data_IF_967545966406
#
_entry.id   IF_967545966406
#
_cell.length_a   1.000
_cell.length_b   1.000
_cell.length_c   1.000
_cell.angle_alpha   90.00
_cell.angle_beta   90.00
_cell.angle_gamma   90.00
#
_symmetry.space_group_name_H-M   'P 1'
#
loop_
_entity.id
_entity.type
_entity.pdbx_description
1 polymer ?
#
# COMPACT_ATOMS: atom_id res chain seq x y z
N UNK A 1 20.11 22.97 -20.41
CA UNK A 1 19.41 22.73 -21.32
C UNK A 1 19.14 21.30 -22.17
N UNK A 2 18.53 20.13 -21.11
CA UNK A 2 18.73 18.65 -21.32
C UNK A 2 17.78 18.65 -20.24
N UNK A 3 16.79 19.12 -19.94
CA UNK A 3 15.82 18.33 -19.59
C UNK A 3 14.23 18.01 -19.63
N UNK A 4 13.99 17.72 -21.72
CA UNK A 4 13.04 17.88 -22.14
C UNK A 4 12.76 16.38 -22.57
N UNK A 5 13.72 15.38 -22.52
CA UNK A 5 14.23 14.17 -23.09
C UNK A 5 13.18 12.76 -22.65
N UNK A 6 13.08 13.06 -21.06
CA UNK A 6 12.38 11.73 -20.52
C UNK A 6 10.86 12.04 -20.52
N UNK A 7 10.37 13.17 -20.99
CA UNK A 7 8.84 12.56 -20.72
C UNK A 7 8.22 12.20 -21.68
N UNK A 8 8.81 11.63 -22.81
CA UNK A 8 8.24 10.79 -23.92
C UNK A 8 8.03 9.70 -24.14
N UNK A 9 8.15 8.83 -23.35
CA UNK A 9 8.49 7.46 -23.37
C UNK A 9 6.87 6.60 -23.25
N UNK A 10 6.15 7.72 -22.33
CA UNK A 10 4.78 6.85 -22.26
C UNK A 10 3.69 6.73 -22.95
N UNK A 11 3.81 7.88 -24.39
CA UNK A 11 2.57 7.73 -24.75
C UNK A 11 2.14 6.79 -25.74
N UNK A 12 3.11 5.93 -26.17
CA UNK A 12 2.83 5.03 -27.79
C UNK A 12 2.63 3.37 -27.06
N UNK A 13 1.55 3.17 -25.94
CA UNK A 13 1.02 2.20 -26.07
C UNK A 13 -0.77 1.86 -26.10
N UNK A 14 -1.36 2.26 -27.34
CA UNK A 14 -2.29 2.39 -27.20
C UNK A 14 -2.77 1.53 -28.81
N UNK A 15 -2.90 0.03 -29.22
CA UNK A 15 -3.78 -0.35 -29.74
C UNK A 15 -3.48 -2.01 -29.66
N UNK A 16 -3.97 -2.74 -28.49
CA UNK A 16 -4.06 -3.61 -28.93
C UNK A 16 -5.58 -4.19 -28.90
N UNK A 17 -6.33 -4.03 -29.98
CA UNK A 17 -8.00 -4.29 -29.84
C UNK A 17 -7.87 -5.74 -29.05
N UNK A 18 -7.67 -6.00 -28.27
CA UNK A 18 -8.31 -7.49 -27.45
C UNK A 18 -9.92 -7.19 -27.09
N UNK A 19 -10.55 -8.26 -27.69
CA UNK A 19 -12.10 -8.60 -27.10
C UNK A 19 -12.10 -8.28 -25.68
N UNK A 20 -13.22 -7.01 -25.67
CA UNK A 20 -13.27 -6.79 -24.65
C UNK A 20 -14.31 -7.66 -23.73
N UNK A 21 -13.49 -8.54 -22.75
CA UNK A 21 -14.29 -9.60 -21.95
C UNK A 21 -14.95 -8.48 -20.85
N UNK A 22 -15.96 -8.46 -21.01
CA UNK A 22 -16.81 -7.90 -20.00
C UNK A 22 -16.21 -7.97 -19.00
N UNK A 23 -15.97 -6.52 -17.74
CA UNK A 23 -15.45 -6.71 -16.92
C UNK A 23 -16.64 -6.99 -16.04
N UNK A 24 -16.46 -7.89 -14.55
CA UNK A 24 -17.48 -7.48 -13.42
C UNK A 24 -16.90 -6.74 -12.29
N UNK A 25 -17.71 -5.14 -12.06
CA UNK A 25 -17.07 -4.18 -11.10
C UNK A 25 -17.48 -4.04 -9.82
N UNK A 26 -17.16 -4.20 -8.65
CA UNK A 26 -18.06 -4.58 -7.70
C UNK A 26 -17.38 -2.95 -7.08
N UNK A 27 -18.34 -2.30 -6.36
CA UNK A 27 -18.19 -0.99 -6.03
C UNK A 27 -18.05 -1.07 -4.73
N UNK A 28 -16.92 -0.55 -3.77
CA UNK A 28 -17.32 -0.91 -2.30
C UNK A 28 -16.26 0.42 -1.40
N UNK A 29 -16.92 0.98 -0.34
CA UNK A 29 -16.46 2.10 0.45
C UNK A 29 -16.15 1.54 1.68
N UNK A 30 -14.62 2.35 1.85
CA UNK A 30 -14.12 1.03 3.06
C UNK A 30 -13.49 2.38 3.89
N UNK A 31 -13.51 2.44 5.13
CA UNK A 31 -12.18 2.95 6.38
C UNK A 31 -11.57 2.39 6.30
N UNK A 32 -10.22 2.86 5.98
CA UNK A 32 -8.55 2.22 6.82
C UNK A 32 -8.25 3.39 7.98
N UNK A 33 -8.22 2.90 9.01
CA UNK A 33 -7.55 3.28 10.59
C UNK A 33 -5.78 3.20 10.64
N UNK A 34 -5.29 3.39 10.42
CA UNK A 34 -3.73 3.12 10.54
C UNK A 34 -3.12 3.83 11.48
N UNK A 35 -2.52 3.16 12.67
CA UNK A 35 -0.61 3.60 13.23
C UNK A 35 0.08 3.36 13.03
N UNK A 36 1.25 4.05 12.94
CA UNK A 36 2.43 4.10 12.04
C UNK A 36 3.60 4.31 13.12
N UNK A 37 4.38 3.89 13.39
CA UNK A 37 5.24 4.15 14.62
C UNK A 37 6.69 4.34 13.90
N UNK A 38 6.91 4.77 13.98
CA UNK A 38 9.17 4.73 13.48
C UNK A 38 9.94 4.82 14.50
N UNK A 39 10.72 3.88 14.86
CA UNK A 39 12.06 4.15 15.67
C UNK A 39 13.37 4.15 15.59
N UNK A 40 14.08 5.53 15.65
CA UNK A 40 15.34 5.46 15.07
C UNK A 40 16.04 5.32 16.00
N UNK A 41 16.74 4.06 15.67
CA UNK A 41 17.84 3.20 16.71
C UNK A 41 19.26 4.43 16.93
N UNK A 42 19.72 4.63 15.11
CA UNK A 42 20.93 5.36 15.29
C UNK A 42 20.66 6.13 13.57
N UNK A 43 21.01 7.14 13.43
CA UNK A 43 21.14 7.55 11.64
C UNK A 43 20.89 6.94 10.96
N UNK A 44 21.43 5.54 10.57
CA UNK A 44 21.55 4.81 9.68
C UNK A 44 20.42 3.85 9.53
N UNK A 45 19.89 3.04 11.31
CA UNK A 45 18.93 2.23 11.16
C UNK A 45 17.68 2.61 11.96
N UNK A 46 16.54 2.53 11.53
CA UNK A 46 14.96 2.30 12.13
C UNK A 46 13.91 0.93 12.17
N UNK A 47 13.30 1.03 13.12
CA UNK A 47 11.97 -0.24 13.22
C UNK A 47 11.01 0.67 12.90
N UNK A 48 10.15 0.15 11.78
CA UNK A 48 9.09 0.71 11.22
C UNK A 48 7.63 -0.70 11.73
N UNK A 49 7.14 0.29 12.74
CA UNK A 49 5.71 -0.73 12.76
C UNK A 49 4.46 -0.22 12.68
N UNK A 50 3.58 -1.20 11.86
CA UNK A 50 2.32 -0.66 11.59
C UNK A 50 1.14 -1.57 12.09
N UNK A 51 0.29 -0.78 12.20
CA UNK A 51 -1.00 -1.82 12.68
C UNK A 51 -2.44 -0.85 11.64
N UNK A 52 -2.98 -1.36 11.22
CA UNK A 52 -4.13 -0.71 9.91
C UNK A 52 -5.46 -2.03 10.25
N UNK A 53 -6.14 -0.79 10.59
CA UNK A 53 -7.88 -1.84 10.74
C UNK A 53 -8.70 -1.10 9.28
N UNK A 54 -9.20 -2.08 8.51
CA UNK A 54 -9.82 -1.39 7.85
C UNK A 54 -11.71 -2.00 7.76
N UNK A 55 -12.36 -1.57 7.34
CA UNK A 55 -13.72 -1.94 7.32
C UNK A 55 -14.00 -0.90 6.51
N UNK A 56 -15.67 -1.93 5.92
CA UNK A 56 -16.75 -1.78 4.80
C UNK A 56 -17.40 -0.40 5.31
N UNK A 57 -17.69 0.75 5.33
CA UNK A 57 -18.80 2.04 5.38
C UNK A 57 -20.12 1.46 5.20
N UNK A 58 -20.49 0.92 4.03
CA UNK A 58 -21.98 0.72 3.90
C UNK A 58 -22.81 -0.62 4.81
N UNK A 59 -21.64 -1.73 5.55
CA UNK A 59 -22.36 -2.15 6.30
C UNK A 59 -21.87 -2.03 8.04
N UNK A 60 -20.30 -1.56 8.29
CA UNK A 60 -19.72 -1.73 9.33
C UNK A 60 -18.95 -3.26 9.59
N UNK A 61 -18.92 -4.15 8.29
CA UNK A 61 -18.06 -4.99 8.38
C UNK A 61 -16.86 -5.35 8.30
N UNK A 62 -15.77 -6.19 9.19
CA UNK A 62 -14.33 -6.02 8.87
C UNK A 62 -14.18 -6.54 7.55
N UNK A 63 -13.12 -5.97 7.13
CA UNK A 63 -12.22 -6.50 5.71
C UNK A 63 -11.07 -7.05 5.95
N UNK A 64 -10.42 -6.38 6.96
CA UNK A 64 -9.02 -7.03 7.08
C UNK A 64 -8.36 -6.22 8.29
N UNK A 65 -7.23 -6.68 9.04
CA UNK A 65 -6.23 -6.18 10.25
C UNK A 65 -5.06 -6.42 9.49
N UNK A 66 -4.19 -5.32 9.71
CA UNK A 66 -2.79 -5.71 9.29
C UNK A 66 -1.38 -5.09 10.70
N UNK A 67 -0.68 -6.35 10.72
CA UNK A 67 0.33 -5.78 11.64
C UNK A 67 1.77 -6.05 10.91
N UNK A 68 2.47 -4.93 10.70
CA UNK A 68 3.56 -4.69 9.66
C UNK A 68 4.53 -4.51 10.56
N UNK A 69 6.08 -5.31 10.74
CA UNK A 69 7.39 -4.46 11.17
C UNK A 69 8.24 -4.57 10.25
N UNK A 70 8.94 -3.67 10.45
CA UNK A 70 9.77 -3.74 9.18
C UNK A 70 11.33 -3.08 9.60
N UNK A 71 12.69 -3.51 9.75
CA UNK A 71 14.13 -2.73 9.63
C UNK A 71 13.98 -2.26 8.56
N UNK A 72 15.11 -1.10 8.94
CA UNK A 72 15.18 -0.15 7.92
C UNK A 72 16.04 0.33 7.78
N UNK A 73 17.37 0.70 6.59
CA UNK A 73 18.72 0.73 6.59
C UNK A 73 18.88 1.42 5.73
N UNK A 74 19.45 3.31 5.52
CA UNK A 74 19.63 4.28 5.25
C UNK A 74 21.52 3.97 4.59
N UNK A 75 20.75 4.01 3.29
CA UNK A 75 22.47 3.57 2.71
C UNK A 75 23.21 5.17 2.00
N UNK A 76 22.24 5.62 2.19
CA UNK A 76 22.76 7.16 1.66
C UNK A 76 21.44 7.75 2.05
N UNK A 77 21.82 9.66 2.37
CA UNK A 77 20.73 10.22 2.44
C UNK A 77 19.27 10.31 1.37
N UNK A 78 19.42 9.29 0.59
CA UNK A 78 18.24 9.38 -0.66
C UNK A 78 17.97 7.57 -0.99
N UNK A 79 18.85 7.05 -0.78
CA UNK A 79 18.28 5.55 -0.72
C UNK A 79 18.50 5.08 0.43
N UNK A 80 17.49 4.39 0.90
CA UNK A 80 17.45 3.10 1.83
C UNK A 80 16.88 1.86 1.30
N UNK A 81 17.31 1.08 2.26
CA UNK A 81 16.24 -0.36 1.67
C UNK A 81 15.20 -0.85 3.65
N UNK A 82 14.53 -1.72 3.02
CA UNK A 82 13.60 -2.08 3.69
C UNK A 82 13.48 -3.70 3.90
N UNK A 83 13.64 -4.39 5.17
CA UNK A 83 12.96 -5.80 4.92
C UNK A 83 12.07 -5.83 6.38
N UNK A 84 11.39 -6.91 5.96
CA UNK A 84 10.19 -7.33 7.31
C UNK A 84 8.94 -7.93 6.80
N UNK A 85 8.11 -8.77 7.69
CA UNK A 85 6.87 -9.05 7.79
C UNK A 85 6.00 -8.61 7.92
N UNK A 86 4.64 -9.36 7.58
CA UNK A 86 3.45 -8.84 7.44
C UNK A 86 2.50 -9.93 7.97
N UNK A 87 1.96 -9.70 8.60
CA UNK A 87 0.56 -10.72 8.71
C UNK A 87 -0.79 -10.07 8.62
N UNK A 88 -1.61 -10.33 7.67
CA UNK A 88 -2.92 -10.13 7.48
C UNK A 88 -4.20 -10.74 8.41
N UNK A 89 -4.86 -10.39 8.61
CA UNK A 89 -6.19 -11.62 9.19
C UNK A 89 -7.05 -10.46 7.93
N UNK A 90 -7.60 -11.65 7.39
CA UNK A 90 -8.18 -11.20 6.06
C UNK A 90 -9.96 -11.69 7.00
N UNK A 91 -10.94 -10.73 7.03
CA UNK A 91 -12.52 -11.15 7.19
C UNK A 91 -13.10 -11.49 6.27
N UNK A 92 -13.62 -10.43 5.39
CA UNK A 92 -14.07 -10.85 4.10
C UNK A 92 -13.71 -9.65 3.07
N UNK A 93 -13.62 -10.10 1.64
CA UNK A 93 -13.50 -9.72 0.39
C UNK A 93 -14.45 -8.86 -0.22
N UNK A 94 -15.87 -9.58 0.52
CA UNK A 94 -17.07 -9.13 0.20
C UNK A 94 -18.12 -8.54 1.37
N UNK A 95 -18.31 -7.86 1.76
CA UNK A 95 -19.52 -7.53 3.27
C UNK A 95 -20.60 -8.43 3.22
N UNK A 96 -21.31 -8.93 2.25
CA UNK A 96 -22.48 -9.74 2.26
C UNK A 96 -21.78 -11.19 2.45
N UNK A 97 -20.58 -11.92 3.02
CA UNK A 97 -20.41 -12.92 2.98
C UNK A 97 -19.53 -12.32 4.42
N UNK A 98 -20.19 -13.54 4.93
CA UNK A 98 -19.22 -13.58 6.99
C UNK A 98 -18.76 -15.25 6.66
N UNK A 99 -17.43 -15.39 6.42
CA UNK A 99 -17.22 -16.89 6.64
C UNK A 99 -17.57 -17.64 8.06
N UNK A 100 -17.30 -16.73 9.04
CA UNK A 100 -17.11 -17.23 10.42
C UNK A 100 -15.61 -17.29 10.85
N UNK A 101 -14.84 -17.04 10.32
CA UNK A 101 -13.32 -17.05 10.77
C UNK A 101 -12.60 -16.43 9.41
N UNK A 102 -11.26 -15.70 10.20
CA UNK A 102 -10.64 -15.07 8.94
C UNK A 102 -9.42 -15.95 8.65
N UNK A 103 -9.24 -15.32 7.50
CA UNK A 103 -7.95 -16.61 6.54
C UNK A 103 -6.48 -15.51 6.96
N UNK A 104 -5.56 -16.33 7.99
CA UNK A 104 -4.10 -15.65 7.61
C UNK A 104 -4.00 -15.50 6.42
N UNK A 105 -3.18 -14.23 6.32
CA UNK A 105 -1.47 -14.37 4.98
C UNK A 105 -0.89 -13.65 5.68
N UNK A 106 0.42 -14.87 5.72
CA UNK A 106 1.63 -14.21 5.80
C UNK A 106 2.88 -13.95 4.74
N UNK A 107 3.47 -12.32 4.60
CA UNK A 107 4.40 -11.68 3.56
C UNK A 107 5.74 -11.75 4.72
N UNK A 108 6.71 -11.85 4.00
CA UNK A 108 8.14 -11.53 3.51
C UNK A 108 7.77 -10.43 2.53
N UNK A 109 8.34 -9.05 3.02
CA UNK A 109 8.81 -7.86 2.12
C UNK A 109 9.81 -6.99 2.26
N UNK A 110 10.42 -7.26 1.23
CA UNK A 110 11.61 -6.02 0.78
C UNK A 110 11.96 -5.15 0.08
N UNK A 111 11.84 -3.68 0.17
CA UNK A 111 11.82 -2.74 -0.76
C UNK A 111 13.24 -1.93 -0.91
N UNK A 112 13.19 -1.17 -1.34
CA UNK A 112 14.20 0.06 -1.84
C UNK A 112 13.28 1.09 -2.18
N UNK A 113 13.71 2.34 -1.24
CA UNK A 113 13.21 3.61 -1.03
C UNK A 113 13.99 4.56 -1.53
N UNK A 114 14.26 5.60 -2.94
CA UNK A 114 14.96 6.93 -3.32
C UNK A 114 14.05 7.94 -2.91
N UNK A 115 14.68 8.76 -2.27
CA UNK A 115 13.96 10.04 -2.50
C UNK A 115 14.70 11.66 -2.29
N UNK A 116 13.76 11.96 -3.27
CA UNK A 116 14.92 13.62 -3.42
C UNK A 116 14.15 14.42 -3.36
N UNK A 117 14.95 15.15 -2.12
CA UNK A 117 14.35 16.81 -1.46
C UNK A 117 14.65 17.96 -2.35
N UNK A 118 13.70 18.78 -2.88
CA UNK A 118 13.80 20.13 -3.24
C UNK A 118 12.83 21.15 -2.36
N UNK A 119 13.27 21.79 -1.76
CA UNK A 119 12.97 23.13 -0.39
C UNK A 119 11.73 22.16 0.09
N UNK A 120 10.44 22.79 -0.30
CA UNK A 120 8.83 22.93 -0.29
C UNK A 120 8.90 21.30 -0.84
N UNK A 121 9.15 20.42 -1.98
CA UNK A 121 8.72 19.02 -2.82
C UNK A 121 9.69 17.97 -2.30
N UNK A 122 9.02 16.65 -1.88
CA UNK A 122 9.73 15.72 -1.67
C UNK A 122 8.99 14.79 -2.97
N UNK A 123 9.86 13.75 -3.67
CA UNK A 123 9.73 13.03 -4.55
C UNK A 123 10.32 11.44 -4.06
N UNK A 124 9.69 10.64 -3.90
CA UNK A 124 9.96 9.36 -3.28
C UNK A 124 9.32 8.24 -4.23
N UNK A 125 10.33 7.38 -4.53
CA UNK A 125 9.84 6.69 -5.72
C UNK A 125 10.11 4.76 -4.40
N UNK A 126 9.46 3.86 -4.44
CA UNK A 126 9.37 2.38 -3.66
C UNK A 126 9.35 1.56 -4.74
N UNK A 127 10.81 0.42 -4.87
CA UNK A 127 9.98 -0.45 -5.08
C UNK A 127 10.07 -1.88 -4.20
N UNK A 128 9.16 -2.53 -4.00
CA UNK A 128 8.82 -3.33 -3.54
C UNK A 128 8.31 -5.03 -3.92
N UNK A 129 9.48 -6.16 -3.32
CA UNK A 129 9.32 -7.41 -3.37
C UNK A 129 8.10 -7.72 -2.13
N UNK A 130 7.32 -8.52 -2.52
CA UNK A 130 6.35 -9.14 -1.28
C UNK A 130 6.38 -10.82 -2.24
N UNK A 131 6.79 -11.88 -0.55
CA UNK A 131 6.29 -13.01 -1.13
C UNK A 131 5.54 -13.53 0.20
N UNK A 132 4.28 -14.03 -0.86
CA UNK A 132 2.80 -14.05 -0.18
C UNK A 132 2.46 -15.04 0.38
N UNK A 133 2.25 -15.60 1.37
CA UNK A 133 1.43 -17.16 1.95
C UNK A 133 0.40 -16.71 2.56
N UNK A 134 -0.50 -16.89 1.56
CA UNK A 134 -2.34 -17.51 2.33
C UNK A 134 -2.91 -18.62 2.23
N UNK A 135 -3.05 -18.61 3.97
CA UNK A 135 -3.54 -19.98 4.39
C UNK A 135 -4.63 -20.03 3.66
N UNK A 136 -4.54 -21.81 3.84
CA UNK A 136 -6.04 -22.22 2.47
C UNK A 136 -7.15 -22.23 3.37
N UNK A 137 -8.26 -22.37 2.93
CA UNK A 137 -9.39 -22.05 3.14
C UNK A 137 -10.59 -22.79 2.56
N UNK A 138 -11.27 -23.73 2.84
CA UNK A 138 -12.72 -23.56 2.36
C UNK A 138 -14.05 -23.43 2.93
N UNK A 139 -15.02 -23.72 2.72
CA UNK A 139 -16.30 -23.36 2.82
C UNK A 139 -16.84 -23.27 4.88
N UNK A 140 -15.41 -24.10 5.10
CA UNK A 140 -15.95 -24.83 6.70
C UNK A 140 -15.03 -24.46 7.39
N UNK A 141 -13.38 -23.74 7.11
CA UNK A 141 -12.37 -23.51 7.66
C UNK A 141 -11.26 -23.27 7.24
N UNK A 142 -10.12 -23.58 7.82
CA UNK A 142 -8.88 -23.00 7.04
C UNK A 142 -8.73 -24.68 7.12
N UNK A 143 -7.89 -25.14 6.27
CA UNK A 143 -7.05 -26.16 5.55
C UNK A 143 -5.75 -26.11 5.16
N UNK A 144 -5.18 -27.32 5.19
CA UNK A 144 -3.92 -27.74 5.84
C UNK A 144 -2.65 -26.88 4.54
N UNK A 145 -1.84 -26.72 4.78
CA UNK A 145 -1.14 -25.78 3.66
C UNK A 145 -1.21 -24.58 3.42
N UNK A 146 -0.26 -23.59 2.30
CA UNK A 146 -0.71 -21.95 2.01
C UNK A 146 -0.62 -22.33 0.66
N UNK A 147 -1.08 -21.18 -0.12
CA UNK A 147 -1.22 -20.69 -1.36
C UNK A 147 0.30 -19.51 -1.38
N UNK A 148 1.23 -19.56 -2.56
CA UNK A 148 2.20 -18.83 -2.84
C UNK A 148 1.97 -17.84 -3.76
N UNK A 149 2.46 -16.66 -3.47
CA UNK A 149 2.62 -15.90 -4.37
C UNK A 149 3.67 -14.62 -4.61
N UNK A 150 4.31 -14.65 -5.48
CA UNK A 150 5.55 -13.15 -5.69
C UNK A 150 4.35 -11.72 -5.93
N UNK A 151 4.21 -11.09 -5.16
CA UNK A 151 3.91 -9.39 -6.16
C UNK A 151 5.14 -8.56 -5.90
N UNK A 152 5.14 -7.75 -7.18
CA UNK A 152 5.62 -7.00 -7.10
C UNK A 152 5.30 -5.34 -7.37
N UNK A 153 5.62 -4.18 -6.84
CA UNK A 153 5.38 -2.89 -6.18
C UNK A 153 5.88 -1.96 -6.61
N UNK A 154 5.34 -0.88 -7.58
CA UNK A 154 6.05 0.40 -7.75
C UNK A 154 5.09 1.47 -7.16
N UNK A 155 5.77 2.52 -6.07
CA UNK A 155 5.04 3.68 -6.03
C UNK A 155 5.82 4.92 -5.97
N UNK A 156 5.10 5.43 -6.67
CA UNK A 156 5.82 7.12 -7.00
C UNK A 156 4.78 8.07 -6.29
N UNK A 157 5.79 8.74 -5.58
CA UNK A 157 4.86 9.95 -4.28
C UNK A 157 5.19 11.56 -4.64
N UNK A 158 4.87 12.08 -4.44
CA UNK A 158 4.85 13.54 -4.15
C UNK A 158 4.65 14.13 -2.83
N UNK A 159 5.53 14.47 -2.32
CA UNK A 159 4.92 15.32 -1.30
C UNK A 159 5.16 17.15 -1.64
N UNK A 160 4.42 18.12 -1.02
CA UNK A 160 4.33 19.46 -1.08
C UNK A 160 4.39 20.00 0.27
N UNK A 161 5.09 20.76 0.78
CA UNK A 161 4.75 21.05 2.28
C UNK A 161 4.46 22.71 1.95
N UNK A 162 2.86 23.07 2.67
CA UNK A 162 2.13 24.39 2.37
C UNK A 162 3.19 25.54 3.49
N UNK A 163 3.00 24.80 4.85
CA UNK A 163 3.81 25.69 5.35
C UNK A 163 4.40 24.79 6.77
N UNK A 164 5.72 25.38 7.16
CA UNK A 164 6.57 24.58 8.39
C UNK A 164 6.97 25.62 9.60
N UNK A 165 6.92 24.94 10.47
CA UNK A 165 7.44 25.82 11.83
C UNK A 165 8.29 24.42 12.57
N UNK A 166 8.79 24.64 13.15
CA UNK A 166 9.71 23.94 14.21
C UNK A 166 9.33 22.92 14.73
N UNK A 167 7.80 22.73 15.16
CA UNK A 167 7.41 21.92 15.54
C UNK A 167 6.33 21.19 14.90
N UNK A 168 5.70 22.37 14.16
CA UNK A 168 4.29 22.19 13.45
C UNK A 168 4.68 22.10 11.59
N UNK A 169 3.78 21.15 10.79
CA UNK A 169 3.77 21.57 9.62
C UNK A 169 2.56 20.79 8.79
N UNK A 170 2.05 21.47 7.72
CA UNK A 170 0.82 21.05 6.62
C UNK A 170 1.83 20.44 5.57
N UNK A 171 1.42 19.77 5.06
CA UNK A 171 1.87 19.26 3.73
C UNK A 171 0.64 18.48 2.85
N UNK A 172 0.67 18.45 1.47
CA UNK A 172 -0.12 17.34 0.95
C UNK A 172 0.56 16.19 0.36
N UNK A 173 0.11 15.22 0.15
CA UNK A 173 0.71 13.96 -0.22
C UNK A 173 -0.26 13.30 -1.42
N UNK A 174 0.59 13.09 -2.46
CA UNK A 174 -0.02 12.52 -3.85
C UNK A 174 0.58 11.04 -4.18
N UNK A 175 0.38 9.92 -4.60
CA UNK A 175 0.97 8.40 -4.83
C UNK A 175 0.14 8.22 -5.96
N UNK A 176 0.82 7.15 -6.80
CA UNK A 176 0.14 6.07 -7.70
C UNK A 176 1.19 4.92 -7.39
N UNK A 177 0.37 3.63 -7.22
CA UNK A 177 0.99 2.35 -6.72
C UNK A 177 0.21 1.39 -7.61
N UNK A 178 1.25 1.10 -8.27
CA UNK A 178 0.92 -0.44 -8.81
C UNK A 178 1.46 -1.85 -8.73
N UNK A 179 0.83 -2.55 -8.44
CA UNK A 179 0.89 -4.25 -8.33
C UNK A 179 1.44 -4.92 -8.99
N UNK A 180 1.93 -5.65 -9.43
CA UNK A 180 1.59 -7.33 -10.36
C UNK A 180 2.56 -8.51 -9.32
N UNK A 181 1.15 -9.39 -9.48
CA UNK A 181 1.38 -11.00 -9.00
C UNK A 181 2.70 -11.74 -9.97
N UNK A 182 2.85 -12.35 -9.87
CA UNK A 182 3.52 -13.44 -10.51
C UNK A 182 3.88 -14.84 -9.57
N UNK A 183 3.92 -15.84 -10.28
CA UNK A 183 4.54 -17.13 -10.19
C UNK A 183 3.41 -17.92 -10.54
N UNK A 184 3.15 -19.58 -10.22
CA UNK A 184 2.46 -20.09 -11.08
C UNK A 184 0.90 -20.19 -10.62
N UNK A 185 0.44 -19.38 -9.10
CA UNK A 185 -0.63 -19.65 -9.05
C UNK A 185 -1.21 -17.77 -9.42
N UNK A 186 -0.55 -17.36 -10.46
CA UNK A 186 -1.04 -16.23 -11.00
C UNK A 186 -1.35 -16.08 -12.35
N UNK A 187 -2.59 -17.05 -12.01
CA UNK A 187 -3.00 -17.43 -13.53
C UNK A 187 -3.40 -16.37 -14.86
N UNK A 188 -4.92 -15.98 -13.88
CA UNK A 188 -5.47 -14.55 -14.65
C UNK A 188 -4.99 -13.05 -14.08
N UNK A 189 -4.47 -12.94 -13.09
CA UNK A 189 -4.32 -11.88 -12.03
C UNK A 189 -3.37 -11.41 -12.00
N UNK A 190 -2.20 -11.61 -13.12
CA UNK A 190 -0.69 -10.52 -13.20
C UNK A 190 -1.08 -9.16 -12.80
N UNK A 191 -1.76 -8.42 -13.31
CA UNK A 191 -2.08 -7.27 -12.27
C UNK A 191 -2.99 -7.36 -10.99
N UNK A 192 -2.42 -7.33 -10.45
CA UNK A 192 -3.33 -7.06 -8.89
C UNK A 192 -4.17 -6.39 -8.60
N UNK A 193 -3.24 -5.03 -8.85
CA UNK A 193 -4.13 -3.99 -7.88
C UNK A 193 -3.30 -2.54 -8.95
N UNK A 194 -3.98 -1.04 -8.49
CA UNK A 194 -3.84 0.12 -9.05
C UNK A 194 -4.36 1.12 -7.96
N UNK A 195 -3.59 1.70 -7.07
CA UNK A 195 -3.81 2.67 -5.86
C UNK A 195 -3.58 3.99 -6.39
N UNK A 196 -4.54 5.04 -6.76
CA UNK A 196 -4.38 6.05 -6.34
C UNK A 196 -4.36 6.98 -5.13
N UNK A 197 -3.55 8.05 -4.73
CA UNK A 197 -4.00 8.39 -3.32
C UNK A 197 -3.97 9.96 -3.07
N UNK A 198 -4.88 10.61 -2.75
CA UNK A 198 -4.34 11.78 -2.31
C UNK A 198 -4.47 12.31 -0.64
N UNK A 199 -3.88 13.00 0.19
CA UNK A 199 -3.87 13.56 1.61
C UNK A 199 -3.29 14.34 1.96
N UNK A 200 -3.71 14.98 3.13
CA UNK A 200 -3.28 16.06 4.01
C UNK A 200 -2.74 15.72 5.31
N UNK A 201 -1.19 15.98 5.73
CA UNK A 201 -0.91 15.59 6.82
C UNK A 201 -0.36 16.59 7.44
N UNK A 202 -0.82 16.44 8.51
CA UNK A 202 -0.78 17.72 9.79
C UNK A 202 -0.02 17.19 11.03
N UNK A 203 1.44 17.77 10.52
CA UNK A 203 2.60 17.31 12.37
C UNK A 203 2.09 18.55 13.18
N UNK A 204 1.53 17.50 14.20
CA UNK A 204 1.53 17.86 15.63
C UNK A 204 2.58 17.86 16.39
N UNK A 205 3.61 17.83 16.54
CA UNK A 205 4.46 18.14 16.98
C UNK A 205 6.00 17.14 15.99
N UNK A 206 7.32 17.32 16.97
CA UNK A 206 8.63 16.71 15.98
C UNK A 206 8.26 15.24 16.49
N UNK A 207 7.23 14.30 17.16
CA UNK A 207 7.01 13.06 17.33
C UNK A 207 5.83 12.43 16.49
N UNK A 208 4.98 13.56 16.20
CA UNK A 208 3.29 13.02 16.15
C UNK A 208 2.87 13.72 14.90
N UNK A 209 2.23 12.84 13.74
CA UNK A 209 1.27 13.51 12.68
C UNK A 209 0.45 12.83 12.69
N UNK A 210 -0.84 13.46 12.17
CA UNK A 210 -1.96 12.62 11.45
C UNK A 210 -2.86 13.43 10.24
N UNK A 211 -2.82 12.10 9.12
CA UNK A 211 -3.01 12.17 8.25
C UNK A 211 -4.38 11.78 7.83
N UNK A 212 -4.96 12.53 6.99
CA UNK A 212 -6.45 12.02 6.46
C UNK A 212 -6.35 12.14 4.86
N UNK A 213 -6.83 11.05 4.60
CA UNK A 213 -6.73 11.22 2.89
C UNK A 213 -7.56 10.16 1.99
N UNK A 214 -8.11 10.52 0.62
CA UNK A 214 -8.95 9.42 0.01
C UNK A 214 -7.68 8.73 -0.71
N UNK A 215 -8.13 7.62 -0.94
CA UNK A 215 -7.70 6.75 -1.95
C UNK A 215 -8.60 5.92 -3.18
N UNK A 216 -8.55 6.38 -4.24
CA UNK A 216 -9.38 5.16 -4.95
C UNK A 216 -8.10 3.50 -5.53
N UNK A 217 -8.85 2.65 -5.04
CA UNK A 217 -7.99 0.75 -5.31
C UNK A 217 -8.69 0.21 -6.41
N UNK A 218 -8.39 -0.08 -7.27
CA UNK A 218 -8.80 -0.76 -8.32
C UNK A 218 -8.18 -1.69 -8.77
N UNK A 219 -8.48 -2.92 -7.91
CA UNK A 219 -8.28 -4.39 -8.08
C UNK A 219 -8.78 -6.05 -8.64
N UNK A 220 -7.65 -6.42 -9.81
CA UNK A 220 -7.87 -7.56 -10.01
C UNK A 220 -8.20 -8.57 -9.16
N UNK A 221 -9.76 -9.11 -9.22
CA UNK A 221 -9.94 -10.97 -8.48
C UNK A 221 -9.20 -11.86 -9.10
N UNK A 222 -9.13 -13.11 -8.74
CA UNK A 222 -8.16 -13.98 -9.20
C UNK A 222 -9.07 -14.95 -10.40
N UNK A 223 -10.29 -14.68 -10.67
CA UNK A 223 -10.92 -15.26 -11.79
C UNK A 223 -10.73 -14.23 -13.04
N UNK A 224 -9.94 -12.95 -12.85
CA UNK A 224 -9.31 -12.51 -14.02
C UNK A 224 -10.40 -11.62 -14.65
N UNK A 225 -11.71 -11.32 -14.83
CA UNK A 225 -12.65 -10.69 -14.86
C UNK A 225 -13.62 -10.10 -14.07
N UNK A 226 -13.46 -9.82 -12.82
CA UNK A 226 -13.64 -9.44 -11.54
C UNK A 226 -13.12 -8.41 -11.08
N UNK A 227 -13.74 -7.26 -11.10
CA UNK A 227 -12.50 -6.35 -10.35
C UNK A 227 -13.30 -5.75 -8.41
N UNK A 228 -12.91 -5.23 -7.99
CA UNK A 228 -13.46 -4.45 -7.16
C UNK A 228 -12.77 -3.06 -7.15
N UNK A 229 -13.64 -2.06 -7.30
CA UNK A 229 -13.27 -0.50 -7.51
C UNK A 229 -13.79 0.28 -5.99
N UNK A 230 -12.81 0.35 -5.25
CA UNK A 230 -12.58 0.95 -3.66
C UNK A 230 -12.59 2.24 -3.31
N UNK A 231 -13.60 2.89 -2.82
CA UNK A 231 -13.00 4.02 -2.71
C UNK A 231 -12.68 4.35 -1.13
N UNK A 232 -11.68 4.85 -0.88
CA UNK A 232 -11.22 4.73 0.56
C UNK A 232 -11.39 5.59 1.36
N UNK A 233 -11.66 5.77 2.15
CA UNK A 233 -11.46 6.87 3.29
C UNK A 233 -10.05 6.57 4.16
N UNK A 234 -9.07 7.75 4.45
CA UNK A 234 -7.69 6.52 5.14
C UNK A 234 -7.56 7.64 6.43
N UNK A 235 -7.59 7.20 7.66
CA UNK A 235 -7.09 8.18 9.06
C UNK A 235 -5.62 7.36 9.07
N UNK A 236 -4.36 7.82 9.65
CA UNK A 236 -3.26 7.49 9.85
C UNK A 236 -2.70 8.34 11.25
N UNK A 237 -2.00 7.90 12.15
CA UNK A 237 -1.50 8.51 13.61
C UNK A 237 -0.12 8.17 13.16
N UNK A 238 1.25 9.12 13.02
CA UNK A 238 2.28 8.41 12.72
C UNK A 238 3.07 9.29 14.15
N UNK A 239 3.89 7.81 14.50
CA UNK A 239 4.32 8.53 15.65
C UNK A 239 6.46 7.96 15.51
N UNK A 240 6.80 9.08 15.75
CA UNK A 240 8.24 9.17 15.52
C UNK A 240 9.13 8.89 16.67
N UNK A 241 9.98 8.02 17.53
CA UNK A 241 10.89 8.22 18.44
C UNK A 241 11.90 8.30 17.99
N UNK A 242 12.82 8.60 19.13
CA UNK A 242 14.77 8.45 19.14
C UNK A 242 15.07 7.72 20.29
N UNK A 243 16.01 6.81 20.15
CA UNK A 243 16.70 6.18 21.31
C UNK A 243 17.55 6.81 21.02
#
# INVERSE_FOLDING_TARGET
MNFIRVFLFFILAKTVITAQTQKNIDHQNLLWTRYYNQVEINPKWSIHSEFDNRVFLDSIVQNLFVIRVQGRHKISEQVELGAGIVYFSVATQVPEVNLGFNIPEYRLQQDLTWKKNWSKIVLNQRFQIEERFFQNADGQGLTTGTTFFWRFRYRLQGEYTFWRNEKRYLKAIVYDEIMINAGKNAVYNSFDQNRVYFGLQYGISSAVAVELGYMNSFQQRKTGIDYFDRNIIRLSIYHQLRI
#
